data_IF_612342373460
#
_entry.id   IF_612342373460
#
_cell.length_a   1.000
_cell.length_b   1.000
_cell.length_c   1.000
_cell.angle_alpha   90.00
_cell.angle_beta   90.00
_cell.angle_gamma   90.00
#
_symmetry.space_group_name_H-M   'P 1'
#
loop_
_entity.id
_entity.type
_entity.pdbx_description
1 polymer ?
#
# COMPACT_ATOMS: atom_id res chain seq x y z
N UNK A 1 12.70 -25.65 -37.85
CA UNK A 1 11.66 -26.06 -38.49
C UNK A 1 10.25 -25.88 -37.60
N UNK A 2 9.53 -25.06 -37.45
CA UNK A 2 8.92 -23.57 -38.46
C UNK A 2 9.08 -22.19 -37.76
N UNK A 3 9.54 -21.28 -38.17
CA UNK A 3 9.24 -20.02 -38.46
C UNK A 3 7.38 -19.65 -37.86
N UNK A 4 6.73 -18.69 -37.36
CA UNK A 4 5.91 -17.47 -37.24
C UNK A 4 5.93 -17.11 -38.77
N UNK A 5 5.32 -16.62 -39.70
CA UNK A 5 4.63 -14.94 -39.18
C UNK A 5 3.09 -14.86 -39.82
N UNK A 6 2.81 -13.76 -38.99
CA UNK A 6 1.85 -12.49 -39.06
C UNK A 6 0.99 -12.77 -40.83
N UNK A 7 -0.64 -12.49 -40.54
CA UNK A 7 -1.13 -12.05 -41.55
C UNK A 7 -2.30 -10.62 -41.30
N UNK A 8 -2.59 -10.09 -42.18
CA UNK A 8 -3.07 -8.88 -42.27
C UNK A 8 -4.58 -8.96 -42.18
N UNK A 9 -5.42 -7.72 -42.32
CA UNK A 9 -6.32 -6.92 -43.31
C UNK A 9 -8.22 -7.10 -42.65
N UNK A 10 -9.06 -6.44 -42.99
CA UNK A 10 -9.03 -5.19 -43.70
C UNK A 10 -10.11 -4.21 -42.70
N UNK A 11 -9.79 -2.89 -43.38
CA UNK A 11 -10.63 -1.61 -43.38
C UNK A 11 -12.18 -1.69 -44.41
N UNK A 12 -13.41 -1.52 -43.68
CA UNK A 12 -14.59 -1.14 -44.31
C UNK A 12 -14.81 0.53 -44.34
N UNK A 13 -14.44 0.82 -45.15
CA UNK A 13 -15.34 2.32 -45.53
C UNK A 13 -16.54 2.63 -46.14
N UNK A 14 -17.25 3.05 -45.56
CA UNK A 14 -18.67 3.48 -46.36
C UNK A 14 -18.94 5.04 -45.35
N UNK A 15 -19.25 6.18 -46.31
CA UNK A 15 -19.25 6.59 -47.59
C UNK A 15 -20.76 7.23 -47.94
N UNK A 16 -20.53 8.53 -47.59
CA UNK A 16 -21.58 9.79 -47.99
C UNK A 16 -22.87 9.61 -48.05
N UNK A 17 -23.64 10.85 -47.09
CA UNK A 17 -24.35 11.58 -48.72
C UNK A 17 -24.49 13.07 -47.25
N UNK A 18 -23.98 14.41 -48.18
CA UNK A 18 -24.80 15.58 -47.78
C UNK A 18 -25.62 15.66 -48.40
N UNK A 19 -26.88 16.75 -47.46
CA UNK A 19 -27.79 17.76 -48.24
C UNK A 19 -27.86 18.59 -47.66
N UNK A 20 -27.56 19.91 -48.18
CA UNK A 20 -27.70 21.05 -47.88
C UNK A 20 -29.48 22.05 -48.09
N UNK A 21 -29.68 22.74 -47.77
CA UNK A 21 -31.01 23.41 -48.15
C UNK A 21 -31.44 24.11 -47.49
N UNK A 22 -31.35 25.50 -47.74
CA UNK A 22 -31.66 26.47 -47.26
C UNK A 22 -33.21 27.31 -47.87
N UNK A 23 -33.74 28.36 -46.57
CA UNK A 23 -34.57 29.13 -47.29
C UNK A 23 -36.02 29.00 -47.53
N UNK A 24 -37.42 29.46 -47.03
CA UNK A 24 -39.01 30.04 -47.18
C UNK A 24 -39.07 30.65 -45.53
N UNK A 25 -39.04 32.24 -45.63
CA UNK A 25 -40.21 32.33 -44.56
C UNK A 25 -41.60 32.64 -45.89
N UNK A 26 -42.80 32.56 -44.60
CA UNK A 26 -44.30 32.74 -45.12
C UNK A 26 -44.53 33.46 -43.72
N UNK A 27 -45.04 35.03 -43.79
CA UNK A 27 -45.75 35.83 -42.99
C UNK A 27 -47.05 35.88 -43.39
N UNK A 28 -47.96 36.02 -42.61
CA UNK A 28 -49.37 36.09 -42.32
C UNK A 28 -49.91 36.24 -41.00
N UNK A 29 -50.12 37.14 -40.16
CA UNK A 29 -51.30 38.20 -39.57
C UNK A 29 -52.37 37.68 -39.41
N UNK A 30 -52.66 38.38 -38.03
CA UNK A 30 -53.94 38.59 -37.28
C UNK A 30 -54.51 37.92 -36.40
N UNK A 31 -54.19 38.28 -35.29
CA UNK A 31 -55.74 38.88 -34.61
C UNK A 31 -55.35 38.68 -32.63
N UNK A 32 -55.59 39.80 -32.14
CA UNK A 32 -55.32 39.62 -30.35
C UNK A 32 -56.36 39.03 -29.71
N UNK A 33 -56.25 38.24 -28.70
CA UNK A 33 -57.11 38.71 -26.91
C UNK A 33 -55.95 38.13 -26.40
N UNK A 34 -56.15 39.26 -25.72
CA UNK A 34 -55.12 39.20 -24.09
C UNK A 34 -56.15 38.27 -23.30
N UNK A 35 -55.90 37.30 -22.83
CA UNK A 35 -56.15 36.63 -21.23
C UNK A 35 -55.12 36.60 -20.54
N UNK A 36 -55.24 37.38 -19.34
CA UNK A 36 -54.67 37.45 -17.99
C UNK A 36 -54.41 36.03 -17.65
N UNK A 37 -53.06 35.88 -18.10
CA UNK A 37 -52.41 34.94 -17.09
C UNK A 37 -51.73 35.05 -15.86
N UNK A 38 -52.34 34.84 -14.56
CA UNK A 38 -51.66 34.58 -13.05
C UNK A 38 -50.16 34.40 -13.39
N UNK A 39 -49.78 34.84 -12.67
CA UNK A 39 -47.82 34.86 -12.33
C UNK A 39 -47.79 34.04 -11.28
N UNK A 40 -47.68 32.20 -11.16
CA UNK A 40 -47.68 31.70 -10.12
C UNK A 40 -46.49 32.11 -9.54
N UNK A 41 -46.23 32.46 -8.74
CA UNK A 41 -44.97 32.53 -7.81
C UNK A 41 -44.11 31.20 -7.93
N UNK A 42 -42.88 31.21 -8.44
CA UNK A 42 -41.92 29.82 -8.82
C UNK A 42 -41.45 30.43 -6.71
N UNK A 43 -42.40 29.50 -5.96
CA UNK A 43 -41.03 29.43 -4.17
C UNK A 43 -41.25 28.10 -4.05
N UNK A 44 -40.34 27.49 -5.20
CA UNK A 44 -39.94 26.12 -5.13
C UNK A 44 -38.22 26.19 -3.88
N UNK A 45 -38.54 25.42 -2.68
CA UNK A 45 -37.56 25.93 -2.57
C UNK A 45 -36.51 24.37 -3.24
N UNK A 46 -35.55 25.14 -3.71
CA UNK A 46 -34.14 24.20 -4.12
C UNK A 46 -33.53 23.53 -3.04
N UNK A 47 -33.92 22.29 -2.65
CA UNK A 47 -33.57 21.44 -1.74
C UNK A 47 -32.43 21.47 -2.26
N UNK A 48 -31.01 21.46 -1.41
CA UNK A 48 -29.79 21.01 -1.60
C UNK A 48 -30.13 19.37 -2.58
N UNK A 49 -28.92 19.34 -2.92
CA UNK A 49 -28.60 17.52 -3.85
C UNK A 49 -28.44 17.34 -2.69
N UNK A 50 -29.44 16.03 -2.26
CA UNK A 50 -28.95 14.43 -1.28
C UNK A 50 -27.59 14.49 -1.63
N UNK A 51 -26.75 14.05 -1.02
CA UNK A 51 -25.63 13.42 -1.59
C UNK A 51 -25.82 11.63 -2.04
N UNK A 52 -25.74 11.72 -3.19
CA UNK A 52 -26.04 10.49 -3.75
C UNK A 52 -25.15 9.39 -3.34
N UNK A 53 -25.89 8.53 -2.30
CA UNK A 53 -25.37 7.61 -1.60
C UNK A 53 -24.48 6.81 -2.83
N UNK A 54 -23.22 6.54 -2.60
CA UNK A 54 -22.20 5.96 -3.54
C UNK A 54 -22.73 4.45 -2.51
N UNK A 55 -23.19 3.41 -3.56
CA UNK A 55 -23.49 2.04 -3.10
C UNK A 55 -22.23 1.20 -3.09
N UNK A 56 -21.36 1.33 -2.61
CA UNK A 56 -19.91 0.68 -2.48
C UNK A 56 -20.16 -0.76 -2.29
N UNK A 57 -20.19 -1.18 -3.74
CA UNK A 57 -20.13 -2.75 -3.87
C UNK A 57 -18.50 -3.72 -3.19
N UNK A 58 -19.29 -4.16 -1.93
CA UNK A 58 -18.35 -5.41 -1.55
C UNK A 58 -17.19 -5.73 -2.00
N UNK A 59 -16.13 -5.75 -1.82
CA UNK A 59 -14.92 -5.89 -2.36
C UNK A 59 -14.80 -7.62 -1.27
N UNK A 60 -14.34 -8.80 -2.03
CA UNK A 60 -14.47 -9.86 -1.36
C UNK A 60 -12.27 -10.77 -1.52
N UNK A 61 -12.57 -11.27 -0.58
CA UNK A 61 -11.21 -11.81 -0.60
C UNK A 61 -11.59 -13.25 -1.05
N UNK A 62 -10.27 -13.49 -2.13
CA UNK A 62 -9.94 -15.10 -2.83
C UNK A 62 -8.62 -14.91 -1.70
N UNK A 63 -8.62 -16.62 -1.01
CA UNK A 63 -7.63 -17.19 -0.19
C UNK A 63 -6.58 -17.46 -1.36
N UNK A 64 -5.41 -17.40 -1.02
CA UNK A 64 -4.65 -17.98 -1.99
C UNK A 64 -3.58 -18.62 -0.57
N UNK A 65 -3.56 -20.28 -0.74
CA UNK A 65 -2.68 -20.87 0.44
C UNK A 65 -1.15 -21.11 0.02
N UNK A 66 -0.07 -20.63 0.52
CA UNK A 66 1.35 -21.21 0.53
C UNK A 66 1.74 -22.19 1.28
N UNK A 67 2.15 -23.28 0.88
CA UNK A 67 3.12 -24.34 1.56
C UNK A 67 4.76 -23.95 1.28
N UNK A 68 5.48 -24.68 2.65
CA UNK A 68 6.68 -24.82 2.50
C UNK A 68 6.91 -25.71 1.77
N UNK A 69 8.48 -25.89 0.92
CA UNK A 69 9.18 -26.67 0.40
C UNK A 69 10.24 -27.47 1.28
N UNK A 70 10.37 -27.09 2.09
CA UNK A 70 10.74 -27.68 3.32
C UNK A 70 10.30 -27.90 4.55
N UNK A 71 10.62 -29.78 4.62
CA UNK A 71 9.96 -30.52 5.76
C UNK A 71 10.42 -30.10 7.25
N UNK A 72 11.27 -29.54 7.25
CA UNK A 72 12.19 -28.29 8.60
C UNK A 72 10.26 -27.13 8.95
N UNK A 73 9.91 -27.17 8.38
CA UNK A 73 9.09 -25.86 8.18
C UNK A 73 7.53 -26.26 8.05
N UNK A 74 6.61 -26.06 9.38
CA UNK A 74 5.16 -26.28 8.88
C UNK A 74 4.88 -24.78 9.02
N UNK A 75 3.71 -24.64 7.83
CA UNK A 75 3.67 -23.62 7.73
C UNK A 75 1.63 -23.85 7.48
N UNK A 76 1.02 -22.36 7.93
CA UNK A 76 -0.28 -21.87 7.83
C UNK A 76 -0.21 -20.60 7.27
N UNK A 77 -0.13 -20.63 5.58
CA UNK A 77 0.15 -19.47 4.95
C UNK A 77 -1.01 -19.18 4.52
N UNK A 78 -2.09 -18.31 4.51
CA UNK A 78 -3.33 -17.69 4.15
C UNK A 78 -3.07 -16.30 3.38
N UNK A 79 -2.85 -16.23 1.99
CA UNK A 79 -3.08 -14.73 1.02
C UNK A 79 -4.14 -13.86 0.85
N UNK A 80 -4.12 -13.12 1.95
CA UNK A 80 -5.73 -12.75 0.73
C UNK A 80 -5.16 -12.28 -0.43
N UNK A 81 -6.12 -12.37 -1.29
CA UNK A 81 -6.25 -11.51 -2.92
C UNK A 81 -7.72 -11.03 -2.74
N UNK A 82 -7.47 -9.37 -3.20
CA UNK A 82 -8.68 -9.01 -3.03
C UNK A 82 -9.01 -8.75 -4.60
N UNK A 83 -10.45 -8.74 -4.57
CA UNK A 83 -11.32 -9.08 -5.78
C UNK A 83 -12.90 -7.92 -5.56
N UNK A 84 -12.76 -6.65 -6.79
CA UNK A 84 -13.84 -6.38 -6.65
C UNK A 84 -14.08 -4.81 -6.44
N UNK A 85 -12.61 -4.51 -6.14
CA UNK A 85 -12.09 -3.07 -6.34
C UNK A 85 -12.38 -2.30 -7.49
N UNK A 86 -12.63 -1.05 -7.73
CA UNK A 86 -13.27 -0.33 -8.69
C UNK A 86 -11.74 0.06 -9.77
N UNK A 87 -10.47 0.25 -8.86
CA UNK A 87 -9.23 0.45 -9.31
C UNK A 87 -8.58 -0.58 -9.91
N UNK A 88 -8.97 -1.49 -11.12
CA UNK A 88 -8.37 -3.20 -11.49
C UNK A 88 -6.69 -2.82 -11.31
N UNK A 89 -5.94 -1.80 -11.49
CA UNK A 89 -4.71 -1.72 -11.85
C UNK A 89 -4.15 -1.45 -9.90
N UNK A 90 -4.57 -0.89 -9.33
CA UNK A 90 -4.31 -0.95 -7.50
C UNK A 90 -4.61 -2.32 -6.98
N UNK A 91 -6.09 -3.01 -7.28
CA UNK A 91 -6.38 -4.20 -6.90
C UNK A 91 -5.01 -5.01 -7.28
N UNK A 92 -4.79 -5.26 -8.50
CA UNK A 92 -3.07 -5.89 -8.91
C UNK A 92 -2.09 -5.96 -8.14
N UNK A 93 -1.46 -4.46 -7.77
CA UNK A 93 -1.00 -4.49 -7.27
C UNK A 93 -0.82 -4.64 -5.74
N UNK A 94 -1.93 -4.34 -5.27
CA UNK A 94 -1.85 -4.83 -3.83
C UNK A 94 -1.88 -6.14 -3.51
N UNK A 95 -2.74 -6.99 -4.36
CA UNK A 95 -2.62 -8.47 -4.64
C UNK A 95 -0.68 -9.01 -4.54
N UNK A 96 -0.25 -8.43 -5.48
CA UNK A 96 0.99 -8.52 -5.98
C UNK A 96 1.80 -8.38 -4.38
N UNK A 97 2.00 -7.14 -3.81
CA UNK A 97 2.46 -6.86 -2.87
C UNK A 97 2.40 -7.96 -1.34
N UNK A 98 0.84 -7.98 -1.62
CA UNK A 98 0.26 -9.32 -0.34
C UNK A 98 1.20 -10.31 -0.40
N UNK A 99 1.22 -10.58 -1.64
CA UNK A 99 1.50 -12.08 -2.34
C UNK A 99 3.64 -12.26 -2.06
N UNK A 100 3.90 -11.06 -2.38
CA UNK A 100 5.61 -10.82 -2.30
C UNK A 100 5.70 -11.14 -0.97
N UNK A 101 5.26 -10.31 -0.36
CA UNK A 101 5.29 -10.50 1.67
C UNK A 101 5.11 -11.62 2.12
N UNK A 102 4.08 -12.53 1.67
CA UNK A 102 4.43 -13.82 2.55
C UNK A 102 5.15 -14.92 1.62
N UNK A 103 5.58 -14.52 0.43
CA UNK A 103 6.24 -15.26 -0.10
C UNK A 103 8.17 -14.97 0.64
N UNK A 104 8.57 -13.35 0.53
CA UNK A 104 9.52 -13.67 1.11
C UNK A 104 9.21 -13.81 2.29
N UNK A 105 8.95 -13.66 3.23
CA UNK A 105 8.32 -14.22 4.83
C UNK A 105 8.70 -15.80 4.58
N UNK A 106 8.09 -16.67 3.66
CA UNK A 106 8.11 -18.27 3.73
C UNK A 106 9.54 -18.28 3.22
N UNK A 107 10.25 -18.05 2.38
CA UNK A 107 11.65 -18.12 2.28
C UNK A 107 12.59 -18.05 2.97
N UNK A 108 12.71 -16.38 3.49
CA UNK A 108 13.33 -16.09 4.94
C UNK A 108 13.17 -17.42 6.29
N UNK A 109 11.60 -17.87 6.45
CA UNK A 109 11.94 -19.36 7.26
C UNK A 109 12.09 -20.60 7.16
N UNK A 110 12.14 -20.89 5.81
CA UNK A 110 12.32 -22.03 5.15
C UNK A 110 14.22 -22.34 5.30
N UNK A 111 14.94 -21.11 5.21
CA UNK A 111 16.08 -20.55 5.37
C UNK A 111 16.18 -21.01 6.65
N UNK A 112 15.77 -19.91 7.55
CA UNK A 112 15.98 -20.30 8.90
C UNK A 112 15.69 -21.99 9.90
N UNK A 113 14.43 -21.99 9.34
CA UNK A 113 14.36 -23.66 9.68
C UNK A 113 15.59 -24.60 9.19
N UNK A 114 16.00 -24.83 7.81
CA UNK A 114 16.96 -25.50 7.58
C UNK A 114 18.54 -25.62 7.80
N UNK A 115 18.92 -24.07 8.26
CA UNK A 115 19.68 -23.77 8.79
C UNK A 115 19.79 -24.68 10.55
N UNK A 116 18.69 -24.07 11.01
CA UNK A 116 18.46 -24.47 12.23
C UNK A 116 18.54 -25.88 12.69
N UNK A 117 17.80 -26.70 11.85
CA UNK A 117 17.91 -28.78 11.70
C UNK A 117 19.56 -28.71 11.55
N UNK A 118 20.41 -28.29 10.31
CA UNK A 118 21.59 -28.48 10.25
C UNK A 118 22.42 -28.12 11.46
N UNK A 119 22.26 -27.34 11.74
CA UNK A 119 23.14 -26.96 13.68
C UNK A 119 22.58 -28.06 14.52
N UNK A 120 21.15 -28.25 14.54
CA UNK A 120 20.49 -29.20 15.45
C UNK A 120 21.61 -30.52 15.16
N UNK A 121 21.65 -31.00 14.38
CA UNK A 121 22.29 -32.24 13.95
C UNK A 121 23.71 -32.61 14.01
N UNK A 122 24.58 -30.76 14.35
CA UNK A 122 25.99 -30.88 14.24
C UNK A 122 26.30 -30.73 15.51
N UNK A 123 25.50 -30.27 16.48
CA UNK A 123 25.52 -29.76 17.71
C UNK A 123 24.52 -31.15 18.93
N UNK A 124 24.19 -32.21 18.31
CA UNK A 124 23.48 -33.49 18.63
C UNK A 124 22.16 -32.77 19.67
N UNK A 125 21.38 -32.19 19.50
CA UNK A 125 20.15 -31.94 20.12
C UNK A 125 19.08 -32.21 18.78
N UNK A 126 17.95 -32.34 19.73
CA UNK A 126 16.78 -32.75 18.69
C UNK A 126 16.13 -31.58 18.22
N UNK A 127 15.96 -31.71 17.22
CA UNK A 127 15.17 -30.22 16.11
C UNK A 127 13.85 -30.51 16.04
N UNK A 128 13.35 -29.44 16.69
CA UNK A 128 11.41 -29.53 16.56
C UNK A 128 11.50 -28.59 15.37
N UNK A 129 10.41 -28.84 14.27
CA UNK A 129 10.02 -27.77 12.96
C UNK A 129 9.84 -26.44 13.80
N UNK A 130 10.23 -25.72 13.19
CA UNK A 130 9.57 -24.51 13.18
C UNK A 130 8.23 -23.81 12.42
N UNK A 131 7.32 -23.30 12.72
CA UNK A 131 6.24 -22.56 12.10
C UNK A 131 5.94 -21.25 11.11
N UNK A 132 5.55 -21.27 10.55
CA UNK A 132 5.00 -19.54 10.13
C UNK A 132 3.45 -19.80 9.77
N UNK A 133 3.42 -18.93 10.31
CA UNK A 133 1.55 -18.20 10.07
C UNK A 133 1.59 -17.13 9.66
N UNK A 134 1.03 -16.89 8.54
CA UNK A 134 0.27 -15.97 7.86
C UNK A 134 -1.38 -15.99 7.71
N UNK A 135 -1.99 -15.02 8.24
CA UNK A 135 -3.77 -15.15 8.01
C UNK A 135 -3.92 -13.78 8.11
N UNK A 136 -5.29 -13.05 8.04
CA UNK A 136 -5.40 -12.48 7.59
C UNK A 136 -7.24 -11.95 8.42
N UNK A 137 -7.48 -10.45 8.26
CA UNK A 137 -8.73 -10.17 8.67
C UNK A 137 -9.09 -9.09 8.06
N UNK A 138 -10.27 -9.45 7.05
CA UNK A 138 -11.09 -8.32 6.36
C UNK A 138 -11.75 -7.67 7.34
N UNK A 139 -11.46 -5.87 7.48
CA UNK A 139 -12.29 -5.11 8.73
C UNK A 139 -12.87 -5.02 8.28
N UNK A 140 -13.13 -3.99 6.83
CA UNK A 140 -14.44 -3.25 6.47
C UNK A 140 -13.85 -3.58 4.74
N UNK A 141 -14.98 -4.06 4.19
CA UNK A 141 -15.44 -4.38 2.68
C UNK A 141 -15.88 -3.36 2.04
N UNK A 142 -15.90 -2.51 2.81
CA UNK A 142 -16.03 -0.56 1.76
C UNK A 142 -17.74 -0.71 1.85
N UNK A 143 -18.65 -1.22 2.78
CA UNK A 143 -19.85 -1.51 2.85
C UNK A 143 -20.39 -0.57 4.14
N UNK A 144 -19.37 -0.92 4.86
CA UNK A 144 -19.57 -0.29 5.88
C UNK A 144 -19.08 1.37 5.74
N UNK A 145 -19.68 2.12 7.25
CA UNK A 145 -19.24 3.09 7.82
C UNK A 145 -17.60 3.15 7.88
N UNK A 146 -16.75 4.12 7.35
CA UNK A 146 -17.09 5.02 6.24
C UNK A 146 -17.15 4.37 4.95
N UNK A 147 -18.38 4.51 4.04
CA UNK A 147 -18.52 4.03 3.01
C UNK A 147 -17.40 4.17 1.96
N UNK A 148 -17.17 3.04 1.11
CA UNK A 148 -16.38 2.85 0.40
C UNK A 148 -14.78 2.49 1.02
N UNK A 149 -14.53 2.55 2.57
CA UNK A 149 -13.35 2.36 2.86
C UNK A 149 -13.13 1.02 2.89
N UNK A 150 -12.34 -0.45 2.26
CA UNK A 150 -11.89 -1.62 2.87
C UNK A 150 -10.36 -1.11 3.52
N UNK A 151 -10.31 -1.93 4.55
CA UNK A 151 -9.68 -2.40 5.55
C UNK A 151 -9.09 -3.75 6.27
N UNK A 152 -7.93 -3.98 6.03
CA UNK A 152 -7.32 -5.53 6.14
C UNK A 152 -5.88 -5.63 6.74
N UNK A 153 -5.93 -6.17 7.55
CA UNK A 153 -5.24 -6.93 9.12
C UNK A 153 -4.40 -7.88 8.30
N UNK A 154 -3.03 -8.02 8.52
CA UNK A 154 -2.66 -9.63 8.51
C UNK A 154 -1.59 -9.46 9.24
N UNK A 155 -1.36 -10.69 9.84
CA UNK A 155 -0.78 -11.40 10.58
C UNK A 155 0.29 -11.85 10.57
N UNK A 156 1.41 -11.85 10.28
CA UNK A 156 2.72 -13.23 10.39
C UNK A 156 3.30 -13.17 11.78
N UNK A 157 2.91 -14.53 11.83
CA UNK A 157 3.67 -14.99 13.18
C UNK A 157 4.71 -16.23 13.02
N UNK A 158 5.78 -16.13 13.57
CA UNK A 158 6.64 -17.43 13.46
C UNK A 158 7.44 -18.01 14.76
N UNK A 159 7.41 -18.99 15.06
CA UNK A 159 7.69 -19.61 16.20
C UNK A 159 8.64 -20.79 16.48
N UNK A 160 9.84 -20.78 16.80
CA UNK A 160 10.83 -21.39 17.16
C UNK A 160 10.68 -22.71 18.60
N UNK A 161 9.64 -23.08 18.87
CA UNK A 161 9.74 -23.89 19.81
C UNK A 161 9.34 -22.57 21.52
N UNK A 162 8.91 -21.43 21.33
CA UNK A 162 8.46 -20.44 22.24
C UNK A 162 7.55 -19.67 21.96
N UNK A 163 7.29 -18.65 22.65
CA UNK A 163 6.55 -17.73 22.23
C UNK A 163 7.20 -16.39 20.98
N UNK A 164 6.55 -16.65 20.05
CA UNK A 164 7.48 -15.17 18.98
C UNK A 164 7.03 -13.95 18.81
N UNK A 165 6.95 -13.54 18.17
CA UNK A 165 6.75 -11.49 18.33
C UNK A 165 5.70 -11.66 16.91
N UNK A 166 4.69 -11.55 16.91
CA UNK A 166 3.82 -11.23 15.32
C UNK A 166 4.24 -9.99 15.26
N UNK A 167 3.89 -10.03 13.66
CA UNK A 167 4.29 -8.88 13.02
C UNK A 167 2.61 -8.47 12.51
N UNK A 168 2.25 -7.52 12.08
CA UNK A 168 1.01 -7.35 11.87
C UNK A 168 0.88 -5.86 11.29
N UNK A 169 0.74 -6.10 10.23
CA UNK A 169 0.34 -5.23 8.53
C UNK A 169 -0.80 -4.66 8.77
N UNK A 170 -1.25 -3.15 8.42
CA UNK A 170 -2.79 -2.79 8.39
C UNK A 170 -2.75 -2.28 6.92
N UNK A 171 -3.55 -2.50 6.10
CA UNK A 171 -4.12 -2.03 4.45
C UNK A 171 -5.01 -1.37 4.96
N UNK A 172 -5.46 0.73 4.40
CA UNK A 172 -6.61 0.95 4.16
C UNK A 172 -6.83 1.50 2.80
N UNK A 173 -7.66 1.12 2.48
CA UNK A 173 -7.64 2.12 1.06
C UNK A 173 -9.43 2.57 0.30
N UNK A 174 -9.95 3.70 0.27
CA UNK A 174 -10.60 4.40 -0.80
C UNK A 174 -11.13 3.55 -1.47
N UNK A 175 -11.89 2.73 -1.62
CA UNK A 175 -12.49 1.72 -3.49
C UNK A 175 -13.17 2.65 -4.00
N UNK A 176 -12.08 3.49 -4.96
CA UNK A 176 -13.20 4.11 -5.82
C UNK A 176 -12.17 4.15 -7.45
N UNK A 177 -12.42 4.66 -8.19
CA UNK A 177 -12.13 4.75 -9.74
C UNK A 177 -10.60 4.75 -10.23
N UNK A 178 -9.81 5.59 -8.66
CA UNK A 178 -8.50 5.62 -8.56
C UNK A 178 -8.42 5.29 -7.21
N UNK A 179 -8.08 4.19 -6.74
CA UNK A 179 -8.04 3.85 -5.11
C UNK A 179 -6.74 4.67 -4.73
N UNK A 180 -7.43 5.33 -3.43
CA UNK A 180 -6.32 6.21 -2.44
C UNK A 180 -6.02 6.38 -1.79
N UNK A 181 -4.90 5.44 -0.84
CA UNK A 181 -4.26 5.22 0.56
C UNK A 181 -5.45 5.99 1.64
N UNK A 182 -5.51 5.06 2.42
CA UNK A 182 -5.96 6.19 4.01
C UNK A 182 -5.19 6.00 4.84
N UNK A 183 -5.14 7.43 5.41
CA UNK A 183 -4.17 7.48 6.47
C UNK A 183 -5.20 7.72 8.22
N UNK A 184 -4.26 8.01 9.44
CA UNK A 184 -5.15 8.54 10.50
C UNK A 184 -5.23 9.23 10.31
N UNK A 185 -4.86 10.44 9.65
CA UNK A 185 -5.51 11.67 9.50
C UNK A 185 -6.44 11.94 8.71
N UNK A 186 -6.91 11.38 7.51
CA UNK A 186 -7.98 11.35 6.81
C UNK A 186 -9.05 11.02 7.54
N UNK A 187 -8.99 10.27 8.48
CA UNK A 187 -9.94 9.47 9.37
C UNK A 187 -10.46 10.11 10.87
N UNK A 188 -9.84 11.36 11.21
CA UNK A 188 -9.46 11.28 12.73
C UNK A 188 -9.07 13.14 12.63
N UNK A 189 -8.55 13.71 11.29
CA UNK A 189 -8.60 14.65 11.29
C UNK A 189 -7.19 15.38 11.21
N UNK A 190 -6.86 16.64 11.15
CA UNK A 190 -5.21 17.22 11.16
C UNK A 190 -5.05 16.67 12.64
N UNK A 191 -5.55 16.77 13.72
CA UNK A 191 -4.94 16.75 15.34
C UNK A 191 -4.92 15.10 15.54
N UNK A 192 -4.93 14.27 15.04
CA UNK A 192 -5.08 12.48 14.58
C UNK A 192 -3.68 12.46 15.91
N UNK A 193 -2.78 13.16 15.93
CA UNK A 193 -1.74 12.77 17.04
C UNK A 193 -1.97 12.62 18.24
N UNK A 194 -2.42 14.02 18.44
CA UNK A 194 -3.15 14.47 19.71
C UNK A 194 -3.89 13.87 20.60
N UNK A 195 -5.41 13.22 19.62
CA UNK A 195 -6.13 12.75 19.76
C UNK A 195 -5.64 11.24 20.00
N UNK A 196 -4.80 10.93 19.28
CA UNK A 196 -4.59 9.37 19.57
C UNK A 196 -3.47 9.01 20.86
N UNK A 197 -2.54 10.20 21.48
CA UNK A 197 -2.38 9.81 21.77
C UNK A 197 -2.24 10.53 23.28
N UNK A 198 -3.41 10.87 23.48
CA UNK A 198 -4.38 11.56 24.64
C UNK A 198 -5.17 10.46 24.77
N UNK A 199 -5.81 9.57 23.76
CA UNK A 199 -6.75 8.29 24.12
C UNK A 199 -5.82 7.58 24.97
N UNK A 200 -4.68 7.46 23.89
CA UNK A 200 -3.86 5.80 24.36
C UNK A 200 -3.78 6.02 26.09
N UNK A 201 -3.11 7.14 26.38
CA UNK A 201 -2.54 7.65 27.43
C UNK A 201 -3.85 7.46 28.73
N UNK A 202 -5.04 7.81 28.37
CA UNK A 202 -6.40 7.63 29.14
C UNK A 202 -6.15 6.28 29.41
N UNK A 203 -6.51 5.22 28.45
CA UNK A 203 -6.51 3.77 28.81
C UNK A 203 -5.68 3.43 29.35
N UNK A 204 -4.42 3.77 29.65
CA UNK A 204 -3.20 3.34 29.75
C UNK A 204 -3.18 3.91 31.41
N UNK A 205 -3.65 5.06 31.44
CA UNK A 205 -4.33 5.32 33.08
C UNK A 205 -5.11 4.81 33.53
N UNK A 206 -6.11 4.62 33.07
CA UNK A 206 -7.35 3.59 33.66
C UNK A 206 -7.30 1.70 34.10
N UNK A 207 -6.12 1.61 33.48
CA UNK A 207 -5.20 0.31 33.47
C UNK A 207 -3.73 0.11 33.73
N UNK A 208 -3.39 0.70 34.60
CA UNK A 208 -1.87 1.31 34.24
C UNK A 208 -1.13 -0.28 34.66
N UNK A 209 -1.71 -1.44 35.24
CA UNK A 209 -1.18 -2.34 35.64
C UNK A 209 -1.18 -3.55 34.25
N UNK A 210 -1.62 -3.09 32.82
CA UNK A 210 -1.60 -3.93 31.55
C UNK A 210 -0.68 -2.94 30.77
N UNK A 211 0.06 -2.23 31.01
CA UNK A 211 1.23 -1.07 30.42
C UNK A 211 2.53 -0.69 30.70
N UNK A 212 3.10 -0.77 29.59
CA UNK A 212 4.49 0.78 30.26
C UNK A 212 4.17 1.72 29.90
N UNK A 213 3.72 2.52 30.62
CA UNK A 213 3.63 3.84 30.38
C UNK A 213 4.71 4.58 30.16
N UNK A 214 5.83 4.36 30.77
CA UNK A 214 7.06 5.03 30.26
C UNK A 214 7.82 4.75 28.51
N UNK A 215 7.29 3.85 28.38
CA UNK A 215 7.69 3.35 27.32
C UNK A 215 6.57 4.37 25.76
N UNK A 216 5.56 4.57 25.90
CA UNK A 216 4.62 5.10 25.31
C UNK A 216 5.02 6.71 24.57
N UNK A 217 5.81 7.09 23.86
CA UNK A 217 6.50 8.24 23.52
C UNK A 217 5.47 9.26 22.79
N UNK A 218 4.34 8.42 22.41
CA UNK A 218 3.07 8.86 21.15
C UNK A 218 3.76 7.95 20.07
N UNK A 219 2.66 8.19 18.82
CA UNK A 219 2.64 7.19 17.86
C UNK A 219 3.23 7.73 16.89
N UNK A 220 3.62 7.46 15.45
CA UNK A 220 4.34 7.84 14.53
C UNK A 220 3.15 8.30 13.24
N UNK A 221 3.80 8.69 12.60
CA UNK A 221 3.22 9.11 11.65
C UNK A 221 2.22 7.93 11.01
N UNK A 222 3.39 6.98 10.52
CA UNK A 222 2.38 5.25 9.64
C UNK A 222 2.34 4.71 10.72
N UNK A 223 1.72 5.00 12.07
CA UNK A 223 1.13 4.27 12.98
C UNK A 223 0.14 3.07 12.23
N UNK A 224 1.02 2.00 12.33
CA UNK A 224 -0.53 0.60 11.99
C UNK A 224 -2.01 1.24 12.43
N UNK A 225 -2.87 1.08 11.69
CA UNK A 225 -4.58 0.89 12.00
C UNK A 225 -5.41 0.31 11.21
N UNK A 226 -6.36 -0.14 11.69
CA UNK A 226 -7.60 -0.83 11.14
C UNK A 226 -8.59 0.00 10.87
N UNK A 227 -9.62 0.44 10.50
CA UNK A 227 -10.98 0.53 10.47
C UNK A 227 -12.31 -0.73 10.67
N UNK A 228 -12.92 -0.52 11.32
CA UNK A 228 -13.88 -1.37 11.99
C UNK A 228 -14.95 -1.28 13.16
N UNK A 229 -16.23 -1.01 12.13
CA UNK A 229 -17.94 -0.86 12.74
C UNK A 229 -17.38 1.04 13.21
N UNK A 230 -17.21 1.88 12.19
CA UNK A 230 -17.04 3.16 12.63
C UNK A 230 -16.17 3.79 13.49
N UNK A 231 -14.99 2.47 13.74
CA UNK A 231 -13.78 3.59 14.84
C UNK A 231 -12.58 3.19 13.65
N UNK A 232 -11.96 4.17 14.30
CA UNK A 232 -10.59 3.85 13.84
C UNK A 232 -9.56 2.99 15.12
N UNK A 233 -9.24 2.14 14.77
CA UNK A 233 -8.25 0.40 15.54
C UNK A 233 -7.05 0.69 15.49
N UNK A 234 -6.36 1.80 16.35
CA UNK A 234 -4.60 2.00 16.56
C UNK A 234 -4.22 0.36 16.91
N UNK A 235 -3.01 -0.16 16.36
CA UNK A 235 -2.47 -0.87 16.72
C UNK A 235 -0.90 -0.92 17.18
N UNK A 236 -0.47 -1.31 18.13
CA UNK A 236 0.77 -1.27 18.67
C UNK A 236 1.67 -3.05 18.63
N UNK A 237 2.74 -2.78 18.18
CA UNK A 237 3.63 -4.62 18.27
C UNK A 237 3.45 -4.70 19.48
N UNK A 238 3.28 -6.32 19.33
CA UNK A 238 3.74 -6.71 20.99
C UNK A 238 5.03 -6.28 21.77
N UNK A 239 4.65 -6.22 23.19
CA UNK A 239 5.91 -5.89 23.73
C UNK A 239 6.23 -4.32 23.75
N UNK A 240 5.94 -3.66 22.81
CA UNK A 240 5.92 -2.22 22.61
C UNK A 240 5.80 -0.87 23.89
N UNK A 241 4.31 -1.30 24.31
CA UNK A 241 4.22 -0.67 25.54
C UNK A 241 3.06 -1.79 26.07
N UNK A 242 2.92 -2.73 26.39
CA UNK A 242 2.64 -3.82 27.32
C UNK A 242 3.49 -4.90 27.33
N UNK A 243 3.13 -5.34 28.49
CA UNK A 243 3.59 -6.89 28.74
C UNK A 243 3.04 -7.92 27.30
N UNK A 244 4.05 -9.18 26.84
CA UNK A 244 3.43 -10.39 25.90
C UNK A 244 2.12 -11.06 26.37
N UNK A 245 1.23 -10.91 27.84
CA UNK A 245 -0.02 -11.35 27.64
C UNK A 245 -0.99 -10.36 27.04
N UNK A 246 -0.67 -9.07 26.23
CA UNK A 246 -1.59 -8.76 26.26
C UNK A 246 -1.32 -8.69 25.05
N UNK A 247 -0.44 -9.58 23.73
CA UNK A 247 -0.46 -9.50 22.50
C UNK A 247 -0.11 -8.25 21.80
N UNK A 248 -0.49 -8.03 20.66
CA UNK A 248 -0.53 -6.80 20.38
C UNK A 248 -1.91 -5.54 20.60
N UNK A 249 -1.49 -4.31 21.73
CA UNK A 249 -2.20 -4.18 22.05
C UNK A 249 -3.20 -3.19 21.07
N UNK A 250 -4.30 -3.04 20.96
CA UNK A 250 -5.56 -2.04 19.91
C UNK A 250 -6.20 -1.11 20.68
N UNK A 251 -6.18 -0.01 20.18
CA UNK A 251 -6.81 1.28 20.80
C UNK A 251 -8.09 1.44 20.05
N UNK A 252 -9.21 2.07 20.38
CA UNK A 252 -10.16 2.13 19.57
C UNK A 252 -10.72 3.97 19.80
N UNK A 253 -10.85 4.48 18.25
CA UNK A 253 -11.19 5.46 18.26
C UNK A 253 -12.64 5.62 17.62
N UNK A 254 -13.60 6.47 18.17
CA UNK A 254 -14.93 6.60 17.30
C UNK A 254 -14.84 7.60 16.00
N UNK A 255 -14.91 7.71 14.54
CA UNK A 255 -15.21 8.17 13.50
C UNK A 255 -15.90 9.00 13.79
N UNK A 256 -15.92 10.54 13.70
CA UNK A 256 -16.82 11.36 13.17
C UNK A 256 -18.43 10.65 12.81
N UNK A 257 -19.83 10.44 13.04
CA UNK A 257 -20.62 10.55 12.31
C UNK A 257 -21.27 10.76 10.60
N UNK A 258 -20.44 12.55 10.68
CA UNK A 258 -20.32 13.19 9.38
C UNK A 258 -18.95 13.09 8.70
N UNK A 259 -17.88 11.95 8.99
CA UNK A 259 -16.98 11.71 8.29
C UNK A 259 -16.90 11.39 6.70
N UNK A 260 -16.24 12.63 5.72
CA UNK A 260 -16.01 12.13 4.80
C UNK A 260 -14.41 12.44 4.36
N UNK A 261 -14.19 11.15 4.30
CA UNK A 261 -12.66 10.85 3.43
C UNK A 261 -12.13 11.36 2.66
N UNK A 262 -11.23 12.39 2.85
CA UNK A 262 -10.98 13.36 1.91
C UNK A 262 -9.98 13.04 0.49
N UNK A 263 -10.77 13.30 -0.40
CA UNK A 263 -10.41 12.63 -1.77
C UNK A 263 -9.02 13.74 -2.50
N UNK A 264 -7.91 12.91 -2.95
CA UNK A 264 -7.06 13.53 -3.11
C UNK A 264 -7.51 14.24 -4.92
N UNK A 265 -7.72 15.18 -5.12
CA UNK A 265 -8.14 15.99 -6.78
C UNK A 265 -7.09 16.36 -7.50
N UNK A 266 -5.73 15.83 -7.14
CA UNK A 266 -4.69 16.33 -8.03
C UNK A 266 -4.15 14.93 -8.17
N UNK A 267 -4.28 14.78 -9.62
CA UNK A 267 -3.19 13.14 -10.24
C UNK A 267 -1.43 13.62 -9.60
N UNK A 268 -1.19 12.62 -8.70
CA UNK A 268 0.09 12.25 -8.23
C UNK A 268 1.01 13.19 -8.90
N UNK A 269 1.78 14.50 -8.67
CA UNK A 269 2.57 15.19 -9.31
C UNK A 269 3.86 14.21 -9.96
N UNK A 270 4.48 14.40 -10.70
CA UNK A 270 5.45 13.98 -11.06
C UNK A 270 6.58 14.22 -10.21
N UNK A 271 6.98 12.99 -9.52
CA UNK A 271 7.78 13.33 -8.36
C UNK A 271 9.44 13.16 -9.15
N UNK A 272 9.84 14.87 -9.06
CA UNK A 272 11.11 14.93 -9.51
C UNK A 272 12.38 14.76 -8.52
N UNK A 273 13.24 14.20 -8.78
CA UNK A 273 14.45 14.05 -7.70
C UNK A 273 15.72 14.32 -8.63
N UNK A 274 16.60 15.41 -8.47
CA UNK A 274 17.50 15.44 -8.48
C UNK A 274 19.21 15.00 -8.18
N UNK A 275 19.74 13.88 -8.34
CA UNK A 275 20.87 13.82 -7.52
C UNK A 275 21.80 14.56 -8.19
N UNK A 276 22.72 14.88 -7.33
CA UNK A 276 24.18 15.73 -7.95
C UNK A 276 25.36 14.21 -7.93
N UNK A 277 26.53 14.55 -8.93
CA UNK A 277 27.27 13.61 -9.64
C UNK A 277 27.84 13.28 -8.06
N UNK A 278 28.24 13.92 -7.14
CA UNK A 278 28.88 13.68 -6.24
C UNK A 278 28.10 12.48 -4.76
N UNK A 279 27.00 12.71 -5.22
CA UNK A 279 25.82 11.45 -4.61
C UNK A 279 26.14 10.10 -4.85
N UNK A 280 26.73 9.62 -6.28
CA UNK A 280 26.79 8.60 -6.40
C UNK A 280 27.88 7.90 -6.85
N UNK A 281 28.24 6.58 -6.10
CA UNK A 281 29.80 6.34 -6.69
C UNK A 281 29.45 4.80 -7.18
N UNK A 282 30.82 5.01 -7.97
CA UNK A 282 31.09 3.57 -8.92
C UNK A 282 32.43 2.38 -8.82
N UNK A 283 31.62 1.40 -8.09
CA UNK A 283 32.32 -0.04 -7.81
C UNK A 283 33.48 -0.27 -9.03
N UNK A 284 34.64 -0.71 -8.56
CA UNK A 284 35.59 -1.10 -9.74
C UNK A 284 35.24 -2.32 -10.86
N UNK A 285 34.03 -2.52 -10.90
CA UNK A 285 33.39 -3.49 -11.70
C UNK A 285 32.23 -2.24 -12.70
N UNK A 286 32.44 -1.05 -12.61
CA UNK A 286 31.96 -0.29 -13.10
C UNK A 286 30.03 0.37 -13.00
N UNK A 287 30.03 -0.63 -11.56
CA UNK A 287 28.54 -0.34 -11.32
C UNK A 287 28.12 0.96 -10.24
N UNK A 288 26.92 1.87 -10.78
CA UNK A 288 26.98 2.64 -9.84
C UNK A 288 26.05 2.94 -9.48
N UNK A 289 26.35 3.29 -8.20
CA UNK A 289 25.23 3.02 -7.30
C UNK A 289 24.87 4.83 -6.30
N UNK A 290 23.32 4.52 -5.77
CA UNK A 290 22.90 6.11 -5.15
C UNK A 290 22.39 5.52 -3.73
N UNK A 291 22.58 6.90 -2.94
CA UNK A 291 22.34 6.66 -1.47
C UNK A 291 20.42 6.41 -1.58
N UNK A 292 20.51 5.34 -1.01
CA UNK A 292 19.19 4.60 -0.79
C UNK A 292 17.88 5.85 -0.32
N UNK A 293 18.06 6.16 1.23
CA UNK A 293 17.62 7.26 2.31
C UNK A 293 17.41 8.06 1.08
N UNK A 294 18.56 8.93 0.58
CA UNK A 294 18.20 10.43 -0.05
C UNK A 294 17.47 10.27 -1.39
N UNK A 295 17.64 8.96 -2.07
CA UNK A 295 16.56 8.29 -3.85
C UNK A 295 14.96 8.27 -3.08
N UNK A 296 14.75 7.30 -1.72
CA UNK A 296 13.39 7.37 -1.72
C UNK A 296 12.79 8.24 -1.14
N UNK A 297 13.71 8.82 0.07
CA UNK A 297 12.44 9.86 0.69
C UNK A 297 12.89 11.05 -0.15
N UNK A 298 13.45 11.35 -1.41
CA UNK A 298 13.04 12.46 -2.44
C UNK A 298 11.62 11.64 -3.23
N UNK A 299 11.99 10.53 -3.61
CA UNK A 299 10.62 10.00 -4.33
C UNK A 299 9.36 9.81 -3.73
N UNK A 300 9.36 10.10 -1.73
CA UNK A 300 8.63 10.62 -1.38
C UNK A 300 8.01 9.06 -0.84
N UNK A 301 9.15 8.00 -0.48
CA UNK A 301 8.97 6.98 0.08
C UNK A 301 9.18 7.34 1.59
N UNK A 302 8.77 6.96 2.50
CA UNK A 302 9.03 6.19 4.19
C UNK A 302 9.89 4.83 4.04
N UNK A 303 11.16 5.39 4.53
CA UNK A 303 12.67 4.01 4.65
C UNK A 303 12.58 3.65 6.25
N UNK A 304 12.16 2.99 6.51
CA UNK A 304 12.37 1.89 7.53
C UNK A 304 13.41 1.10 7.78
N UNK A 305 13.92 0.99 9.03
CA UNK A 305 15.40 0.29 8.83
C UNK A 305 15.11 -1.15 10.28
N UNK A 306 15.29 -2.14 9.72
CA UNK A 306 15.32 -3.46 9.97
C UNK A 306 16.40 -4.09 10.46
N UNK A 307 16.94 -3.98 11.77
CA UNK A 307 18.00 -4.47 12.29
C UNK A 307 18.63 -5.97 12.32
N UNK A 308 17.36 -6.18 12.44
CA UNK A 308 17.23 -7.99 12.49
C UNK A 308 17.52 -8.38 11.14
N UNK A 309 16.81 -7.88 9.84
CA UNK A 309 16.92 -8.65 8.86
C UNK A 309 18.36 -7.72 7.77
N UNK A 310 18.79 -6.93 8.89
CA UNK A 310 19.72 -5.95 7.97
C UNK A 310 19.25 -5.26 6.49
N UNK A 311 18.22 -4.78 6.57
CA UNK A 311 17.61 -4.30 5.73
C UNK A 311 17.06 -2.69 5.82
N UNK A 312 16.58 -2.28 4.67
CA UNK A 312 16.01 -0.71 4.62
C UNK A 312 14.29 -1.53 3.60
N UNK A 313 13.97 -1.48 4.79
CA UNK A 313 12.10 -1.07 3.96
C UNK A 313 11.45 0.18 3.49
N UNK A 314 11.19 0.34 2.20
CA UNK A 314 10.47 1.09 1.87
C UNK A 314 8.57 1.28 1.32
N UNK A 315 8.12 2.36 2.14
CA UNK A 315 6.78 2.59 1.52
C UNK A 315 5.96 3.60 1.17
N UNK A 316 5.65 3.94 -0.06
CA UNK A 316 4.90 4.89 -0.80
C UNK A 316 3.49 4.27 -1.19
N UNK A 317 2.42 4.72 -0.72
CA UNK A 317 1.18 4.08 -1.01
C UNK A 317 0.67 3.11 -0.38
N UNK A 318 0.64 2.05 -1.55
CA UNK A 318 0.49 0.54 -1.89
C UNK A 318 2.10 0.30 -2.18
N UNK A 319 3.14 0.73 -2.90
CA UNK A 319 3.91 0.34 -3.06
C UNK A 319 4.97 0.16 -1.77
N UNK A 320 5.51 -1.17 -1.88
CA UNK A 320 6.66 -1.67 -1.00
C UNK A 320 8.21 -2.55 -1.50
N UNK A 321 8.89 -2.41 -1.16
CA UNK A 321 10.12 -2.73 -1.48
C UNK A 321 10.87 -3.32 -0.25
N UNK A 322 11.82 -4.65 0.06
CA UNK A 322 13.11 -4.32 0.61
C UNK A 322 14.53 -4.89 0.26
N UNK A 323 15.63 -3.88 0.59
CA UNK A 323 16.78 -3.98 0.54
C UNK A 323 17.50 -4.38 1.24
N UNK A 324 18.02 -5.67 1.38
CA UNK A 324 19.03 -6.54 2.16
C UNK A 324 20.59 -5.81 2.11
N UNK A 325 21.32 -5.48 2.94
CA UNK A 325 22.95 -5.38 2.37
C UNK A 325 23.19 -6.21 2.13
N UNK A 326 24.17 -6.21 1.75
CA UNK A 326 24.96 -7.77 0.92
C UNK A 326 24.21 -8.53 0.06
N UNK A 327 23.02 -8.50 -0.62
CA UNK A 327 22.29 -9.61 -1.27
C UNK A 327 22.22 -8.93 -2.16
N UNK A 328 22.43 -9.54 -3.69
CA UNK A 328 21.82 -8.77 -5.00
C UNK A 328 20.85 -9.62 -5.08
N UNK A 329 19.26 -9.39 -4.83
CA UNK A 329 18.43 -10.41 -4.55
C UNK A 329 17.27 -8.59 -4.14
N UNK A 330 16.24 -8.63 -5.25
CA UNK A 330 15.17 -7.36 -4.40
C UNK A 330 14.12 -7.75 -5.36
N UNK A 331 13.19 -7.75 -4.24
CA UNK A 331 11.86 -7.71 -4.32
C UNK A 331 11.10 -6.68 -5.31
N UNK A 332 9.99 -7.25 -6.32
CA UNK A 332 9.21 -6.61 -7.35
C UNK A 332 7.91 -7.13 -7.32
N UNK A 333 7.02 -7.12 -6.83
CA UNK A 333 6.18 -7.42 -6.99
C UNK A 333 5.55 -9.08 -6.68
N UNK A 334 5.12 -9.92 -7.49
CA UNK A 334 4.62 -11.22 -7.16
C UNK A 334 5.94 -12.33 -7.85
N UNK A 335 6.82 -11.45 -8.18
CA UNK A 335 7.93 -11.94 -9.22
C UNK A 335 9.31 -12.53 -8.07
N UNK A 336 9.54 -13.74 -8.90
CA UNK A 336 11.13 -14.07 -7.69
C UNK A 336 12.01 -13.40 -7.75
N UNK A 337 12.67 -13.11 -6.63
CA UNK A 337 14.08 -11.92 -6.29
C UNK A 337 14.16 -11.84 -7.63
N UNK A 338 14.83 -10.63 -7.75
CA UNK A 338 15.76 -10.13 -9.20
C UNK A 338 17.24 -9.72 -8.64
N UNK A 339 18.20 -10.26 -9.70
CA UNK A 339 19.45 -9.93 -9.35
C UNK A 339 19.70 -8.75 -10.39
N UNK A 340 20.04 -7.65 -9.79
CA UNK A 340 20.47 -6.30 -10.87
C UNK A 340 22.22 -6.71 -11.18
N UNK A 341 22.59 -7.52 -10.66
CA UNK A 341 23.98 -7.66 -10.95
C UNK A 341 25.24 -6.82 -9.69
N UNK A 342 24.34 -6.45 -8.87
CA UNK A 342 25.00 -6.07 -7.83
C UNK A 342 24.47 -5.73 -5.96
N UNK A 343 24.78 -6.31 -5.49
CA UNK A 343 24.41 -6.08 -3.87
C UNK A 343 24.55 -4.55 -3.22
N UNK A 344 23.61 -4.15 -2.56
CA UNK A 344 23.47 -2.81 -1.92
C UNK A 344 24.62 -3.37 -0.87
N UNK A 345 25.58 -1.67 -0.48
CA UNK A 345 26.43 -1.53 0.32
C UNK A 345 26.09 -0.70 1.46
N UNK A 346 26.99 -0.59 2.39
CA UNK A 346 27.28 0.75 3.52
C UNK A 346 28.19 1.32 2.98
N UNK A 347 28.20 2.62 2.72
CA UNK A 347 29.88 3.48 2.84
C UNK A 347 29.31 4.78 3.43
N UNK A 348 30.05 4.95 3.93
CA UNK A 348 29.97 6.49 5.10
C UNK A 348 28.66 6.29 5.86
N UNK A 349 28.11 5.11 6.66
CA UNK A 349 26.84 5.04 7.03
C UNK A 349 25.80 5.32 6.48
N UNK A 350 26.10 5.04 4.89
CA UNK A 350 25.18 5.37 3.92
C UNK A 350 24.63 4.11 3.22
N UNK A 351 23.59 3.67 3.42
CA UNK A 351 22.86 2.43 2.52
C UNK A 351 23.13 2.73 0.85
N UNK A 352 23.41 2.16 -0.17
CA UNK A 352 23.76 2.76 -1.40
C UNK A 352 23.27 1.67 -2.10
N UNK A 353 22.55 1.44 -3.21
CA UNK A 353 21.86 0.74 -3.74
C UNK A 353 22.16 0.75 -5.80
N UNK A 354 22.44 -0.76 -6.44
CA UNK A 354 22.97 -0.02 -7.82
C UNK A 354 22.02 0.39 -8.77
N UNK A 355 22.06 1.33 -9.47
CA UNK A 355 21.40 2.52 -9.89
C UNK A 355 20.00 1.87 -10.77
N UNK A 356 19.98 0.63 -11.22
CA UNK A 356 19.12 -0.26 -11.56
C UNK A 356 18.02 -0.68 -10.58
N UNK A 357 17.65 -0.37 -9.47
CA UNK A 357 17.43 -0.64 -8.69
C UNK A 357 16.02 0.53 -8.75
N UNK A 358 16.74 1.79 -9.07
CA UNK A 358 15.60 2.59 -9.43
C UNK A 358 14.62 2.92 -10.65
N UNK A 359 15.54 2.02 -11.77
CA UNK A 359 14.94 2.17 -13.04
C UNK A 359 13.81 0.27 -13.07
N UNK A 360 13.98 -0.72 -12.32
CA UNK A 360 13.68 -2.12 -12.37
C UNK A 360 12.80 -2.37 -11.08
N UNK A 361 13.05 -1.88 -9.90
CA UNK A 361 12.03 -1.54 -8.39
C UNK A 361 11.49 -0.70 -8.26
N UNK A 362 11.99 0.45 -8.42
CA UNK A 362 10.82 1.65 -8.24
C UNK A 362 10.42 2.19 -9.46
N UNK A 363 10.53 1.45 -10.66
CA UNK A 363 9.76 1.99 -11.78
C UNK A 363 10.17 3.56 -12.04
N UNK A 364 11.05 4.17 -11.43
CA UNK A 364 10.98 5.38 -11.96
C UNK A 364 12.25 5.94 -13.43
N UNK A 365 12.22 6.28 -13.81
CA UNK A 365 12.84 6.78 -15.11
C UNK A 365 13.82 7.92 -14.80
N UNK A 366 15.42 7.65 -15.36
CA UNK A 366 16.39 7.91 -14.90
C UNK A 366 17.60 8.53 -15.87
N UNK A 367 17.26 9.97 -16.09
CA UNK A 367 18.42 10.66 -17.12
C UNK A 367 19.31 11.01 -16.67
N UNK A 368 20.28 10.99 -17.21
CA UNK A 368 21.87 11.22 -16.79
C UNK A 368 21.52 13.41 -17.47
N UNK A 369 21.80 13.65 -16.36
CA UNK A 369 21.96 15.35 -16.72
C UNK A 369 23.73 15.55 -16.83
N UNK A 370 24.02 16.63 -16.95
CA UNK A 370 24.91 17.53 -17.43
C UNK A 370 26.00 17.07 -16.30
N UNK A 371 27.05 17.26 -16.14
CA UNK A 371 28.22 16.86 -15.42
C UNK A 371 28.27 15.71 -14.79
N UNK A 372 27.54 14.51 -15.01
CA UNK A 372 26.90 13.37 -14.03
C UNK A 372 26.37 13.37 -13.19
N UNK A 373 25.15 14.55 -13.21
CA UNK A 373 24.06 14.79 -12.18
C UNK A 373 23.39 13.76 -12.75
N UNK A 374 22.29 13.18 -11.98
CA UNK A 374 21.04 11.93 -12.06
C UNK A 374 19.99 12.80 -12.36
N UNK A 375 18.70 13.01 -13.35
CA UNK A 375 17.55 13.19 -13.04
C UNK A 375 16.32 12.43 -12.89
N UNK A 376 15.85 11.93 -11.77
CA UNK A 376 14.71 10.71 -11.45
C UNK A 376 13.28 11.29 -11.47
N UNK A 377 12.52 10.78 -12.40
CA UNK A 377 11.21 10.87 -12.62
C UNK A 377 10.47 9.73 -11.95
N UNK A 378 9.37 9.97 -11.73
CA UNK A 378 8.54 8.87 -11.08
C UNK A 378 6.65 9.67 -11.04
#
# INVERSE_FOLDING_TARGET
MRKNPFNMLKMGVLGCAMLVGVSGAVVTSGSASAETVTAVPINAKVNPPTPVAIQATAVQIKEEVLTSKSENLKTNVKVPQLTGMLDAKYQEQLNDILLSHANEDLANWEKLADEAAADAKTKGFTYRPYELTIVYALKSDGTSFPAGLVSLQITTYGATGGTGMPRVDTYNVLNREEAQRVTLQDVLGATYKETVDAGVRAIMDEHPENYFKEEFKGIRESQGFYVEKGEAVVVFPKYAIAPGVMGSPEFRFPLAEDLIIPVATEPAAKVVLDLAAGDSITNSEGVSFVPLRKLAEGLGYEVTWNQATYAAELHKGAQWTSVSVGKDSYFYAKMAPVSLGAAPIIQNDSLYVPLKFVSDILKAEVKKGDAGNLHIEQ
#
